data_IF_884352430072
#
_entry.id   IF_884352430072
#
_cell.length_a   1.000
_cell.length_b   1.000
_cell.length_c   1.000
_cell.angle_alpha   90.00
_cell.angle_beta   90.00
_cell.angle_gamma   90.00
#
_symmetry.space_group_name_H-M   'P 1'
#
loop_
_entity.id
_entity.type
_entity.pdbx_description
1 polymer ?
#
# COMPACT_ATOMS: atom_id res chain seq x y z
N UNK A 1 -0.24 11.56 1.81
CA UNK A 1 1.46 12.03 1.72
C UNK A 1 2.05 11.02 2.44
N UNK A 2 2.01 10.16 2.74
CA UNK A 2 2.70 8.83 3.04
C UNK A 2 3.26 7.94 1.73
N UNK A 3 1.64 8.22 0.65
CA UNK A 3 2.73 8.17 -0.71
C UNK A 3 4.09 8.91 -1.28
N UNK A 4 4.94 9.80 -0.50
CA UNK A 4 6.10 10.22 -0.92
C UNK A 4 7.41 9.79 -0.32
N UNK A 5 6.59 9.27 1.05
CA UNK A 5 8.05 8.55 1.93
C UNK A 5 8.15 7.19 1.37
N UNK A 6 6.88 6.20 0.52
CA UNK A 6 6.63 4.78 0.28
C UNK A 6 7.30 4.85 -1.35
N UNK A 7 6.80 5.98 -1.99
CA UNK A 7 7.51 6.46 -3.29
C UNK A 7 8.77 6.22 -3.08
N UNK A 8 9.60 7.25 -2.04
CA UNK A 8 11.00 7.27 -2.53
C UNK A 8 11.61 5.77 -1.52
N UNK A 9 11.05 5.14 -1.02
CA UNK A 9 11.26 4.27 -0.35
C UNK A 9 11.41 2.66 -1.34
N UNK A 10 10.70 2.72 -2.47
CA UNK A 10 10.32 2.04 -3.07
C UNK A 10 10.90 2.52 -4.89
N UNK A 11 11.21 3.79 -5.30
CA UNK A 11 12.22 4.53 -5.99
C UNK A 11 13.66 4.20 -5.61
N UNK A 12 14.21 4.20 -4.29
CA UNK A 12 15.24 3.85 -3.65
C UNK A 12 15.44 2.12 -3.78
N UNK A 13 14.63 1.56 -3.76
CA UNK A 13 14.89 0.14 -3.35
C UNK A 13 14.70 -0.25 -5.04
N UNK A 14 14.07 0.34 -5.63
CA UNK A 14 14.21 -0.29 -7.56
C UNK A 14 16.09 -0.01 -7.93
N UNK A 15 16.27 1.23 -7.62
CA UNK A 15 17.33 1.80 -7.89
C UNK A 15 18.50 0.93 -7.09
N UNK A 16 18.33 0.45 -5.77
CA UNK A 16 19.03 -0.55 -5.04
C UNK A 16 18.83 -1.74 -5.60
N UNK A 17 18.54 -2.34 -6.42
CA UNK A 17 18.14 -3.35 -7.06
C UNK A 17 18.52 -3.03 -8.28
N UNK A 18 19.36 -2.08 -9.27
CA UNK A 18 20.31 -1.51 -10.49
C UNK A 18 21.94 -2.03 -9.54
N UNK A 19 21.98 -2.28 -8.41
CA UNK A 19 23.65 -2.28 -8.68
C UNK A 19 23.96 -3.69 -8.43
N UNK A 20 24.92 -3.93 -9.32
CA UNK A 20 24.48 -5.57 -9.87
C UNK A 20 26.19 -5.90 -8.12
N UNK A 21 25.38 -6.53 -7.44
CA UNK A 21 26.61 -7.93 -6.88
C UNK A 21 26.65 -8.58 -8.18
N UNK A 22 27.83 -9.17 -8.17
CA UNK A 22 28.87 -9.82 -9.16
C UNK A 22 27.92 -11.42 -9.77
N UNK A 23 27.52 -11.40 -10.62
CA UNK A 23 25.91 -11.43 -11.35
C UNK A 23 26.57 -12.70 -12.26
N UNK A 24 25.85 -13.81 -11.42
CA UNK A 24 25.77 -15.44 -12.45
C UNK A 24 24.76 -15.07 -13.19
N UNK A 25 24.80 -15.29 -14.45
CA UNK A 25 23.23 -16.04 -15.33
C UNK A 25 22.21 -16.70 -14.47
N UNK A 26 22.03 -16.74 -13.80
CA UNK A 26 21.14 -17.58 -12.61
C UNK A 26 20.93 -16.40 -11.77
N UNK A 27 21.47 -15.61 -10.94
CA UNK A 27 21.08 -14.31 -10.65
C UNK A 27 20.76 -12.90 -11.32
N UNK A 28 20.97 -13.22 -12.70
CA UNK A 28 20.87 -12.32 -13.01
C UNK A 28 19.06 -12.46 -13.94
N UNK A 29 18.82 -13.41 -13.75
CA UNK A 29 17.55 -14.01 -14.08
C UNK A 29 16.71 -13.55 -12.37
N UNK A 30 16.97 -14.34 -11.89
CA UNK A 30 16.40 -14.07 -10.36
C UNK A 30 15.89 -12.56 -10.26
N UNK A 31 17.05 -11.93 -10.49
CA UNK A 31 16.68 -10.44 -10.32
C UNK A 31 15.37 -10.03 -11.63
N UNK A 32 15.85 -10.44 -13.18
CA UNK A 32 14.36 -10.48 -13.74
C UNK A 32 12.98 -10.54 -13.01
N UNK A 33 12.69 -11.71 -12.78
CA UNK A 33 11.87 -12.15 -12.21
C UNK A 33 11.10 -11.35 -10.76
N UNK A 34 12.42 -10.60 -9.79
CA UNK A 34 12.01 -9.80 -8.62
C UNK A 34 11.53 -8.51 -9.06
N UNK A 35 12.36 -8.15 -10.11
CA UNK A 35 11.99 -7.05 -10.68
C UNK A 35 10.58 -6.98 -11.28
N UNK A 36 10.01 -7.58 -12.01
CA UNK A 36 8.69 -7.61 -12.79
C UNK A 36 7.51 -8.31 -11.28
N UNK A 37 7.66 -8.36 -10.56
CA UNK A 37 7.34 -8.69 -9.25
C UNK A 37 6.74 -7.31 -8.33
N UNK A 38 7.82 -6.94 -8.08
CA UNK A 38 7.88 -5.48 -7.70
C UNK A 38 7.19 -4.08 -8.22
N UNK A 39 7.03 -3.87 -9.67
CA UNK A 39 6.67 -2.92 -10.57
C UNK A 39 5.05 -3.08 -10.18
N UNK A 40 4.77 -3.97 -10.01
CA UNK A 40 3.06 -3.99 -10.06
C UNK A 40 2.52 -3.83 -8.52
N UNK A 41 2.82 -4.12 -7.64
CA UNK A 41 3.37 -3.73 -6.10
C UNK A 41 3.56 -2.38 -6.05
N UNK A 42 4.48 -1.67 -6.36
CA UNK A 42 4.66 -0.50 -6.57
C UNK A 42 3.71 0.46 -7.25
N UNK A 43 2.78 -0.07 -7.84
CA UNK A 43 2.21 0.79 -8.51
C UNK A 43 0.55 0.55 -8.00
N UNK A 44 0.56 -0.52 -7.06
CA UNK A 44 -0.52 -1.01 -6.54
C UNK A 44 -1.02 -0.02 -5.40
N UNK A 45 0.81 -0.02 -4.40
CA UNK A 45 0.87 1.09 -3.45
C UNK A 45 0.71 2.43 -3.63
N UNK A 46 0.80 3.08 -5.03
CA UNK A 46 0.81 4.27 -5.38
C UNK A 46 -0.95 4.38 -6.07
N UNK A 47 -1.65 3.51 -5.82
CA UNK A 47 -3.07 3.38 -6.62
C UNK A 47 -3.61 3.56 -4.96
N UNK A 48 -3.39 3.10 -3.67
CA UNK A 48 -3.77 2.89 -2.64
C UNK A 48 -3.55 4.48 -1.93
N UNK A 49 -2.42 5.54 -2.21
CA UNK A 49 -1.76 6.25 -1.73
C UNK A 49 -2.77 7.35 -2.09
N UNK A 50 -2.95 7.29 -4.03
CA UNK A 50 -3.83 8.42 -4.28
C UNK A 50 -5.38 7.81 -3.96
N UNK A 51 -5.75 7.13 -3.61
CA UNK A 51 -7.27 6.86 -2.98
C UNK A 51 -7.66 7.39 -1.54
N UNK A 52 -6.28 6.91 -0.84
CA UNK A 52 -6.25 7.68 0.55
C UNK A 52 -6.30 9.77 0.75
N UNK A 53 -6.24 10.30 -0.90
CA UNK A 53 -6.25 11.62 -0.54
C UNK A 53 -7.82 11.68 -1.14
N UNK A 54 -8.41 11.09 -1.70
CA UNK A 54 -9.64 11.40 -1.74
C UNK A 54 -10.93 11.13 -0.22
N UNK A 55 -10.51 10.09 -0.12
CA UNK A 55 -10.85 9.52 1.12
C UNK A 55 -10.77 10.64 2.44
N UNK A 56 -9.64 11.34 2.41
CA UNK A 56 -9.82 13.03 2.77
C UNK A 56 -10.29 14.39 2.09
N UNK A 57 -10.30 13.96 0.86
CA UNK A 57 -10.88 15.50 0.34
C UNK A 57 -12.84 15.65 0.43
N UNK A 58 -13.19 13.93 0.66
CA UNK A 58 -14.52 13.52 1.04
C UNK A 58 -15.07 13.10 2.07
N UNK A 59 -14.14 13.54 3.17
CA UNK A 59 -14.41 13.62 4.46
C UNK A 59 -15.16 11.66 4.90
N UNK A 60 -14.18 10.98 4.11
CA UNK A 60 -14.97 9.62 4.01
C UNK A 60 -14.68 8.59 5.41
N UNK A 61 -13.42 9.50 5.81
CA UNK A 61 -12.70 8.75 6.95
C UNK A 61 -13.68 8.93 8.71
N UNK A 62 -14.42 9.43 8.08
CA UNK A 62 -15.82 10.51 9.20
C UNK A 62 -16.68 9.93 9.45
N UNK A 63 -17.23 9.62 7.97
CA UNK A 63 -18.47 8.73 7.91
C UNK A 63 -18.75 7.42 8.38
N UNK A 64 -17.45 6.85 8.15
CA UNK A 64 -17.70 5.36 8.53
C UNK A 64 -16.35 4.65 9.26
N UNK A 65 -16.64 4.60 10.81
CA UNK A 65 -15.75 4.39 11.79
C UNK A 65 -15.63 3.13 12.08
N UNK A 66 -16.28 2.52 11.30
CA UNK A 66 -16.19 0.94 11.86
C UNK A 66 -14.83 0.00 11.04
N UNK A 67 -14.51 -0.99 11.17
CA UNK A 67 -13.23 -1.75 10.33
C UNK A 67 -13.35 -3.36 10.99
N UNK A 68 -13.42 -4.32 10.29
CA UNK A 68 -13.26 -4.55 8.83
C UNK A 68 -14.71 -3.94 8.33
N UNK A 69 -15.95 -4.56 8.67
CA UNK A 69 -17.23 -4.12 8.11
C UNK A 69 -17.28 -2.11 8.29
N UNK A 70 -17.88 -2.01 7.67
CA UNK A 70 -18.52 -0.78 7.17
C UNK A 70 -20.02 -0.56 7.36
N UNK A 71 -20.16 -0.32 8.78
CA UNK A 71 -21.43 -0.07 9.52
C UNK A 71 -22.42 -1.64 9.49
N UNK A 72 -21.58 -2.52 9.55
CA UNK A 72 -22.01 -3.62 10.28
C UNK A 72 -22.16 -4.90 8.69
N UNK A 73 -22.06 -4.04 7.40
CA UNK A 73 -21.63 -4.91 6.07
C UNK A 73 -20.21 -4.77 5.74
N UNK A 74 -20.31 -5.73 4.65
CA UNK A 74 -18.68 -5.75 3.73
C UNK A 74 -18.82 -4.65 2.91
N UNK A 75 -19.97 -4.54 2.06
CA UNK A 75 -19.87 -3.27 1.04
C UNK A 75 -20.83 -2.49 1.71
N UNK A 76 -20.61 -1.27 1.56
CA UNK A 76 -21.97 -0.48 2.25
C UNK A 76 -23.05 -0.13 1.50
N UNK A 77 -24.45 0.19 2.07
CA UNK A 77 -25.75 0.16 1.63
C UNK A 77 -25.71 0.52 0.34
N UNK A 78 -25.26 2.00 0.46
CA UNK A 78 -25.23 3.56 -0.78
C UNK A 78 -24.18 2.85 -2.00
N UNK A 79 -23.32 1.70 -1.65
CA UNK A 79 -22.07 1.65 -2.73
C UNK A 79 -22.78 1.39 -4.35
N UNK A 80 -23.91 0.84 -4.92
CA UNK A 80 -24.18 1.39 -5.53
C UNK A 80 -24.91 2.22 -6.22
N UNK A 81 -25.17 3.70 -5.68
CA UNK A 81 -25.98 4.61 -5.81
C UNK A 81 -25.30 5.51 -6.70
N UNK A 82 -25.17 5.19 -7.87
CA UNK A 82 -24.68 5.85 -9.33
C UNK A 82 -24.60 7.17 -9.02
N UNK A 83 -23.49 7.62 -8.71
CA UNK A 83 -23.45 8.97 -9.17
C UNK A 83 -23.48 9.18 -11.06
N UNK A 84 -23.96 10.36 -11.68
CA UNK A 84 -24.08 10.54 -13.11
C UNK A 84 -22.88 11.63 -13.57
N UNK A 85 -21.74 10.84 -14.37
CA UNK A 85 -21.89 9.71 -14.86
C UNK A 85 -21.03 8.71 -13.66
N UNK A 86 -21.24 7.41 -13.56
CA UNK A 86 -20.75 6.20 -12.66
C UNK A 86 -19.38 5.98 -12.42
N UNK A 87 -17.86 6.98 -13.13
CA UNK A 87 -17.14 6.78 -12.52
C UNK A 87 -16.86 7.61 -11.37
N UNK A 88 -17.41 8.66 -11.41
CA UNK A 88 -17.77 9.98 -9.84
C UNK A 88 -17.57 9.25 -8.66
N UNK A 89 -17.97 7.90 -8.82
CA UNK A 89 -18.39 7.40 -7.25
C UNK A 89 -17.26 6.79 -7.08
N UNK A 90 -16.19 6.26 -7.73
CA UNK A 90 -15.01 5.86 -6.93
C UNK A 90 -13.74 7.25 -6.78
N UNK A 91 -14.81 8.47 -7.13
CA UNK A 91 -13.66 9.99 -6.45
C UNK A 91 -14.64 11.04 -5.46
N UNK A 92 -15.97 10.98 -5.77
CA UNK A 92 -16.88 11.62 -5.28
C UNK A 92 -18.14 11.03 -4.04
N UNK A 93 -18.34 9.84 -4.34
CA UNK A 93 -19.26 9.14 -3.40
C UNK A 93 -18.52 8.79 -2.04
N UNK A 94 -18.71 9.57 -0.87
CA UNK A 94 -18.14 9.16 0.28
C UNK A 94 -18.37 7.60 0.84
N UNK A 95 -19.57 6.73 0.72
CA UNK A 95 -19.14 5.40 0.62
C UNK A 95 -18.48 4.44 -0.52
N UNK A 96 -18.16 4.65 -1.47
CA UNK A 96 -17.71 4.17 -2.08
C UNK A 96 -16.11 4.51 -2.31
N UNK A 97 -15.69 5.88 -1.96
CA UNK A 97 -14.26 6.31 -1.95
C UNK A 97 -13.73 5.18 -0.85
N UNK A 98 -14.53 5.72 0.09
CA UNK A 98 -14.06 4.40 1.57
C UNK A 98 -13.89 3.61 1.26
N UNK A 99 -15.05 2.36 0.85
CA UNK A 99 -14.85 1.09 0.75
C UNK A 99 -13.60 1.25 -0.35
N UNK A 100 -13.80 1.30 -1.52
CA UNK A 100 -12.55 1.19 -2.22
C UNK A 100 -11.05 1.66 -1.75
N UNK A 101 -11.12 2.32 -0.91
CA UNK A 101 -9.66 2.47 -0.41
C UNK A 101 -9.64 1.83 0.68
N UNK A 102 -10.38 1.31 1.31
CA UNK A 102 -10.59 -0.07 2.73
C UNK A 102 -9.84 -1.26 1.77
N UNK A 103 -10.13 -1.67 0.49
CA UNK A 103 -10.20 -2.68 -0.44
C UNK A 103 -8.74 -2.69 -1.43
N UNK A 104 -8.10 -1.48 -1.38
CA UNK A 104 -7.02 -1.09 -1.80
C UNK A 104 -6.18 -1.01 -0.40
N UNK A 105 -6.28 -1.04 0.40
CA UNK A 105 -5.32 -1.06 1.42
C UNK A 105 -4.83 -2.39 1.66
N UNK A 106 -6.71 -3.01 2.05
CA UNK A 106 -5.68 -4.59 2.39
C UNK A 106 -5.09 -5.62 1.27
N UNK A 107 -5.45 -5.25 -0.02
CA UNK A 107 -5.05 -6.18 -1.19
C UNK A 107 -3.44 -5.00 -1.28
N UNK A 108 -3.15 -4.17 -1.16
CA UNK A 108 -1.80 -3.61 -0.86
C UNK A 108 -0.81 -4.70 0.17
N UNK A 109 -1.28 -4.71 1.16
CA UNK A 109 -0.72 -5.01 2.16
C UNK A 109 -0.31 -6.40 2.46
N UNK A 110 -1.16 -7.45 1.34
CA UNK A 110 -1.62 -8.75 1.02
C UNK A 110 -0.01 -8.82 -0.20
N UNK A 111 -0.42 -7.86 -0.68
CA UNK A 111 0.70 -7.47 -1.94
C UNK A 111 1.89 -7.98 -1.61
N UNK A 112 2.13 -6.92 -0.72
CA UNK A 112 3.52 -6.76 0.15
C UNK A 112 4.03 -7.65 0.67
N UNK A 113 3.04 -8.09 1.48
CA UNK A 113 3.59 -9.57 2.44
C UNK A 113 4.00 -10.53 1.26
N UNK A 114 2.88 -10.60 0.41
CA UNK A 114 3.43 -12.03 0.01
C UNK A 114 4.89 -11.83 -0.97
N UNK A 115 4.57 -10.59 -1.45
CA UNK A 115 6.23 -10.41 -2.05
C UNK A 115 7.30 -10.40 -0.95
N UNK A 116 7.07 -9.67 0.39
CA UNK A 116 8.49 -10.30 1.00
C UNK A 116 8.54 -11.74 1.28
N UNK A 117 7.58 -12.38 1.51
CA UNK A 117 7.36 -13.84 1.92
C UNK A 117 8.36 -14.52 0.87
N UNK A 118 8.05 -14.25 -0.22
CA UNK A 118 8.93 -15.09 -1.35
C UNK A 118 10.08 -14.37 -2.20
N UNK A 119 10.45 -13.48 -1.68
CA UNK A 119 11.84 -12.68 -2.07
C UNK A 119 12.76 -12.34 -0.37
N UNK A 120 12.73 -12.29 0.52
CA UNK A 120 13.13 -12.16 1.80
C UNK A 120 12.59 -13.26 3.21
N UNK A 121 11.81 -13.73 2.83
CA UNK A 121 10.82 -14.54 3.87
C UNK A 121 11.24 -15.92 3.61
N UNK A 122 10.41 -16.75 4.10
CA UNK A 122 10.63 -18.10 4.51
C UNK A 122 10.73 -18.97 3.28
N UNK A 123 9.35 -18.21 2.26
CA UNK A 123 9.62 -18.75 0.96
C UNK A 123 10.43 -18.51 -0.32
N UNK A 124 11.26 -17.47 -0.13
CA UNK A 124 13.01 -16.79 -1.02
C UNK A 124 13.40 -18.50 -1.26
N UNK A 125 12.89 -18.96 -2.73
CA UNK A 125 14.08 -20.01 -3.39
C UNK A 125 15.55 -19.63 -2.94
N UNK A 126 16.68 -20.55 -2.96
CA UNK A 126 18.02 -20.16 -2.76
C UNK A 126 18.62 -19.44 -4.12
N UNK A 127 18.09 -19.31 -5.08
CA UNK A 127 18.36 -18.68 -6.39
C UNK A 127 18.25 -16.81 -6.01
N UNK A 128 17.39 -17.08 -5.19
CA UNK A 128 16.80 -15.55 -4.91
C UNK A 128 16.99 -15.18 -3.94
N UNK A 129 17.47 -15.57 -2.81
CA UNK A 129 18.05 -15.48 -2.12
C UNK A 129 19.61 -15.03 -2.06
N UNK A 130 20.12 -15.49 -2.52
CA UNK A 130 21.80 -15.11 -3.34
C UNK A 130 21.79 -14.53 -3.68
N UNK A 131 20.74 -13.91 -4.71
CA UNK A 131 20.52 -12.68 -5.85
C UNK A 131 20.13 -11.57 -4.84
N UNK A 132 19.74 -11.54 -3.78
CA UNK A 132 19.26 -10.35 -2.97
C UNK A 132 20.89 -9.56 -2.16
N UNK A 133 21.16 -8.67 -2.67
CA UNK A 133 21.71 -7.87 -1.67
C UNK A 133 21.80 -7.72 -0.16
N UNK A 134 22.29 -7.55 0.56
CA UNK A 134 22.27 -7.14 1.97
C UNK A 134 21.06 -5.76 1.93
N UNK A 135 21.40 -4.59 1.73
CA UNK A 135 20.67 -3.85 1.13
C UNK A 135 19.10 -3.80 0.50
N UNK A 136 19.29 -4.37 -0.31
CA UNK A 136 17.82 -5.41 -0.91
C UNK A 136 16.81 -5.71 0.34
N UNK A 137 17.80 -6.82 0.78
CA UNK A 137 17.04 -7.93 1.79
C UNK A 137 16.52 -6.74 2.99
N UNK A 138 17.29 -5.58 3.30
CA UNK A 138 17.16 -4.55 4.57
C UNK A 138 15.64 -3.89 4.10
N UNK A 139 15.76 -3.33 2.83
CA UNK A 139 14.60 -2.91 2.41
C UNK A 139 13.24 -3.41 1.99
N UNK A 140 13.71 -4.98 1.78
CA UNK A 140 11.92 -5.60 1.80
C UNK A 140 11.57 -5.57 3.46
N UNK A 141 12.41 -5.70 4.13
CA UNK A 141 12.10 -5.65 5.95
C UNK A 141 11.16 -4.48 5.85
N UNK A 142 11.97 -3.04 5.55
CA UNK A 142 11.65 -2.08 5.68
C UNK A 142 10.08 -1.98 5.12
N UNK A 143 9.88 -2.12 4.08
CA UNK A 143 8.71 -2.17 3.04
C UNK A 143 7.71 -2.60 3.83
N UNK A 144 7.66 -4.03 4.41
CA UNK A 144 6.81 -4.64 5.10
C UNK A 144 6.31 -4.30 6.33
N UNK A 145 7.52 -3.66 7.07
CA UNK A 145 6.74 -3.01 8.41
C UNK A 145 6.41 -1.22 7.77
N UNK A 146 6.78 -0.99 7.35
CA UNK A 146 6.22 0.17 6.42
C UNK A 146 4.80 0.31 5.92
N UNK A 147 4.18 -0.88 5.32
CA UNK A 147 2.92 -0.89 5.20
C UNK A 147 2.25 -1.88 6.56
N UNK A 148 2.80 -1.94 7.32
CA UNK A 148 1.98 -2.97 8.22
C UNK A 148 1.65 -1.50 9.04
N UNK A 149 2.60 -0.95 9.71
CA UNK A 149 2.25 0.32 9.67
C UNK A 149 1.74 1.59 9.45
N UNK A 150 1.50 1.46 8.04
CA UNK A 150 0.60 2.65 7.82
C UNK A 150 -0.73 1.99 7.72
N UNK A 151 -1.23 0.70 7.08
CA UNK A 151 -2.27 -0.18 7.48
C UNK A 151 -2.77 0.24 8.84
N UNK A 152 -1.86 -0.28 10.32
CA UNK A 152 -2.95 -0.38 11.62
C UNK A 152 -2.43 1.61 11.65
N UNK A 153 -1.91 2.49 11.45
CA UNK A 153 -2.52 4.03 11.31
C UNK A 153 -3.52 4.45 10.63
N UNK A 154 -3.94 3.91 9.60
CA UNK A 154 -5.20 4.51 9.11
C UNK A 154 -6.00 3.66 9.30
N UNK A 155 -6.09 2.38 10.18
CA UNK A 155 -7.37 1.66 11.00
C UNK A 155 -7.44 2.24 12.21
N UNK A 156 -6.75 3.06 13.00
CA UNK A 156 -6.81 3.69 14.02
C UNK A 156 -7.01 4.88 13.60
N UNK A 157 -6.69 5.45 12.95
CA UNK A 157 -7.27 7.24 12.65
C UNK A 157 -8.41 7.00 12.29
N UNK A 158 -9.09 5.96 11.84
CA UNK A 158 -10.60 5.66 11.48
C UNK A 158 -11.42 4.90 12.50
N UNK A 159 -10.65 4.31 13.81
CA UNK A 159 -11.83 4.01 14.50
C UNK A 159 -11.17 5.32 15.40
N UNK A 160 -10.88 5.84 15.74
CA UNK A 160 -11.03 7.43 16.49
C UNK A 160 -11.36 8.73 15.74
N UNK A 161 -11.84 8.08 14.63
CA UNK A 161 -12.99 9.42 13.99
C UNK A 161 -11.66 10.63 12.99
N UNK A 162 -10.96 10.18 12.82
CA UNK A 162 -9.75 11.14 12.28
C UNK A 162 -9.64 11.92 13.13
N UNK A 163 -8.95 12.04 14.64
CA UNK A 163 -8.06 13.05 14.93
C UNK A 163 -6.99 13.54 14.33
N UNK A 164 -7.02 14.61 14.62
CA UNK A 164 -5.84 15.72 13.63
C UNK A 164 -4.52 14.75 13.47
N UNK A 165 -4.25 14.28 14.80
CA UNK A 165 -2.68 13.72 15.00
C UNK A 165 -2.56 12.58 14.36
N UNK A 166 -3.88 11.71 14.51
CA UNK A 166 -3.57 10.57 13.77
C UNK A 166 -3.92 10.74 12.02
N UNK A 167 -4.61 11.48 11.56
CA UNK A 167 -5.02 11.96 10.23
C UNK A 167 -3.64 12.11 10.10
N UNK A 168 -3.00 13.11 10.32
CA UNK A 168 -2.01 13.82 9.92
C UNK A 168 -0.63 12.57 9.96
N UNK A 169 -0.62 11.74 10.65
CA UNK A 169 0.45 10.80 11.23
C UNK A 169 0.42 9.40 9.83
N UNK A 170 -1.29 9.57 9.32
CA UNK A 170 -1.22 8.76 8.79
C UNK A 170 -1.41 9.24 7.46
N UNK A 171 -1.34 10.62 6.76
CA UNK A 171 -1.40 10.90 5.91
C UNK A 171 0.44 11.52 5.83
N UNK A 172 1.09 11.59 6.77
CA UNK A 172 2.51 12.32 6.49
C UNK A 172 2.59 13.49 5.62
N UNK A 173 2.11 14.44 6.03
CA UNK A 173 2.26 15.66 5.26
C UNK A 173 0.93 16.71 5.52
N UNK A 174 -0.10 16.22 6.10
CA UNK A 174 -1.11 17.66 6.33
C UNK A 174 -1.10 17.83 7.73
N UNK A 175 -0.65 19.01 8.07
CA UNK A 175 -0.67 19.45 9.25
C UNK A 175 -0.75 20.60 9.02
N UNK A 176 -1.92 21.21 8.62
CA UNK A 176 -2.59 22.51 9.04
C UNK A 176 -3.59 22.89 8.19
#
# INVERSE_FOLDING_TARGET
>A
TSAFAIYTGLLWSSLGLLQPAIATNAATDAMKVIRGRVTPVAALIAVTAVSGAFVAGNDAGRAFNTFPLMEGRIVPEHYFEALSPWWRNAFEHTATVQFDHRVLAVSTLTAVSALWVITAGPLASPAIAAALSPSATFRMHALLALAWGQVGLGVSTLLHAVPVELGSAHQAGAAR
#
